data_IF_648909197433
#
_entry.id   IF_648909197433
#
_cell.length_a   1.000
_cell.length_b   1.000
_cell.length_c   1.000
_cell.angle_alpha   90.00
_cell.angle_beta   90.00
_cell.angle_gamma   90.00
#
_symmetry.space_group_name_H-M   'P 1'
#
loop_
_entity.id
_entity.type
_entity.pdbx_description
1 polymer ?
#
# COMPACT_ATOMS: atom_id res chain seq x y z
N UNK A 1 -28.28 6.06 -18.15
CA UNK A 1 -27.04 6.40 -16.97
C UNK A 1 -26.47 5.40 -16.53
N UNK A 2 -25.00 5.12 -17.14
CA UNK A 2 -23.85 3.87 -17.42
C UNK A 2 -23.65 3.34 -15.92
N UNK A 3 -24.11 2.11 -16.07
CA UNK A 3 -23.40 0.94 -14.84
C UNK A 3 -21.57 1.20 -14.82
N UNK A 4 -21.14 1.59 -15.67
CA UNK A 4 -19.64 2.19 -15.76
C UNK A 4 -19.16 2.92 -14.76
N UNK A 5 -19.44 3.66 -14.09
CA UNK A 5 -19.40 4.41 -12.88
C UNK A 5 -18.08 3.28 -11.82
N UNK A 6 -16.90 3.38 -12.19
CA UNK A 6 -15.81 2.98 -11.19
C UNK A 6 -16.23 3.17 -9.88
N UNK A 7 -17.21 2.71 -8.94
CA UNK A 7 -16.91 3.27 -7.76
C UNK A 7 -16.26 2.46 -6.73
N UNK A 8 -14.59 3.46 -6.42
CA UNK A 8 -14.05 2.91 -5.57
C UNK A 8 -13.93 4.01 -4.78
N UNK A 9 -13.98 3.67 -3.25
CA UNK A 9 -13.32 4.67 -2.32
C UNK A 9 -12.24 4.65 -1.67
N UNK A 10 -11.36 6.12 -1.95
CA UNK A 10 -10.25 5.51 -2.13
C UNK A 10 -9.66 5.85 -0.77
N UNK A 11 -10.10 6.39 0.20
CA UNK A 11 -9.70 6.79 1.68
C UNK A 11 -10.48 5.31 2.29
N UNK A 12 -11.01 4.17 2.08
CA UNK A 12 -11.32 2.85 2.50
C UNK A 12 -9.81 2.27 1.93
N UNK A 13 -10.24 1.95 0.80
CA UNK A 13 -8.83 1.30 0.38
C UNK A 13 -7.27 1.99 1.09
N UNK A 14 -6.77 3.06 1.39
CA UNK A 14 -5.90 3.69 1.97
C UNK A 14 -6.07 2.58 3.42
N UNK A 15 -7.09 2.90 4.06
CA UNK A 15 -6.81 2.28 5.56
C UNK A 15 -7.08 0.95 5.42
N UNK A 16 -7.21 0.39 4.21
CA UNK A 16 -6.90 -1.03 4.56
C UNK A 16 -5.55 -1.59 3.88
N UNK A 17 -5.16 -0.46 2.94
CA UNK A 17 -3.34 -0.73 3.18
C UNK A 17 -2.95 -0.42 4.40
N UNK A 18 -3.57 0.65 4.99
CA UNK A 18 -2.50 0.33 6.37
C UNK A 18 -2.61 -0.23 6.89
N UNK A 19 -3.48 -1.16 7.27
CA UNK A 19 -3.93 -1.89 8.38
C UNK A 19 -3.31 -3.49 7.98
N UNK A 20 -2.61 -3.55 6.81
CA UNK A 20 -2.10 -4.82 5.94
C UNK A 20 -0.69 -4.31 6.81
N UNK A 21 0.18 -3.09 6.40
CA UNK A 21 1.07 -2.84 6.61
C UNK A 21 1.76 -2.07 8.38
N UNK A 22 0.52 -2.09 9.38
CA UNK A 22 0.55 -2.32 10.72
C UNK A 22 0.37 -3.76 11.24
N UNK A 23 -0.33 -4.61 10.79
CA UNK A 23 -0.40 -6.31 10.99
C UNK A 23 1.34 -6.41 10.26
N UNK A 24 1.57 -6.33 9.49
CA UNK A 24 2.92 -6.99 8.91
C UNK A 24 4.19 -6.29 10.34
N UNK A 25 4.17 -5.22 10.31
CA UNK A 25 4.92 -5.01 11.06
C UNK A 25 4.94 -5.15 12.46
N UNK A 26 3.58 -5.32 12.68
CA UNK A 26 3.30 -6.29 14.49
C UNK A 26 3.78 -7.67 14.46
N UNK A 27 3.50 -8.44 13.29
CA UNK A 27 3.97 -10.14 13.30
C UNK A 27 5.64 -9.73 13.04
N UNK A 28 6.29 -8.92 12.03
CA UNK A 28 7.73 -9.21 12.23
C UNK A 28 8.43 -8.92 13.38
N UNK A 29 7.70 -7.94 14.42
CA UNK A 29 8.23 -8.13 16.10
C UNK A 29 7.84 -9.06 16.76
N UNK A 30 7.16 -9.91 16.44
CA UNK A 30 6.73 -11.06 17.61
C UNK A 30 7.04 -12.29 16.57
N UNK A 31 7.88 -12.28 15.49
CA UNK A 31 8.37 -13.12 15.07
C UNK A 31 10.04 -13.59 15.59
N UNK A 32 10.76 -11.90 15.22
CA UNK A 32 11.58 -12.07 16.20
C UNK A 32 11.68 -12.54 18.06
N UNK A 33 11.28 -12.52 18.17
CA UNK A 33 10.88 -13.13 19.41
C UNK A 33 10.86 -14.76 19.70
N UNK A 34 10.05 -15.37 18.71
CA UNK A 34 9.89 -16.91 18.72
C UNK A 34 11.46 -17.59 18.30
N UNK A 35 12.48 -17.31 17.57
CA UNK A 35 13.19 -17.75 17.33
C UNK A 35 15.00 -17.26 18.26
N UNK A 36 14.45 -17.21 19.64
CA UNK A 36 15.71 -17.01 20.14
C UNK A 36 16.13 -17.85 21.08
N UNK A 37 15.19 -19.03 21.12
CA UNK A 37 15.84 -20.36 21.79
C UNK A 37 16.71 -21.39 21.16
N UNK A 38 16.68 -21.14 20.36
CA UNK A 38 17.54 -22.59 19.14
C UNK A 38 19.48 -23.01 19.93
N UNK A 39 19.78 -21.68 19.64
CA UNK A 39 21.29 -21.21 19.38
C UNK A 39 21.85 -21.94 20.83
N UNK A 40 20.97 -21.19 22.25
CA UNK A 40 21.39 -21.62 23.58
C UNK A 40 21.12 -23.59 23.64
N UNK A 41 20.11 -23.87 23.08
CA UNK A 41 19.78 -25.29 22.77
C UNK A 41 20.39 -26.69 22.16
N UNK A 42 21.10 -25.42 21.15
CA UNK A 42 22.68 -26.66 19.96
C UNK A 42 23.63 -26.47 20.77
N UNK A 43 24.02 -25.20 21.62
CA UNK A 43 25.02 -24.94 22.46
C UNK A 43 24.90 -26.27 23.77
N UNK A 44 23.93 -26.65 24.47
CA UNK A 44 23.97 -27.46 25.23
C UNK A 44 24.29 -29.05 24.86
N UNK A 45 24.22 -28.97 23.40
CA UNK A 45 24.25 -30.42 22.87
C UNK A 45 25.32 -31.06 22.30
N UNK A 46 26.50 -30.74 22.43
CA UNK A 46 27.70 -30.60 21.63
C UNK A 46 27.54 -32.08 21.71
N UNK A 47 28.17 -32.67 20.10
CA UNK A 47 28.62 -33.95 19.54
C UNK A 47 26.96 -34.47 19.32
N UNK A 48 25.65 -34.05 19.47
CA UNK A 48 24.74 -34.61 18.62
C UNK A 48 24.17 -33.52 17.01
N UNK A 49 24.00 -34.27 15.84
CA UNK A 49 24.32 -33.89 14.94
C UNK A 49 22.55 -33.15 14.71
N UNK A 50 21.96 -33.49 14.95
CA UNK A 50 20.38 -32.80 15.43
C UNK A 50 20.10 -31.18 15.90
N UNK A 51 21.22 -31.12 16.41
CA UNK A 51 21.53 -29.73 17.58
C UNK A 51 21.61 -28.26 16.07
N UNK A 52 22.32 -28.73 15.37
CA UNK A 52 23.16 -27.68 13.93
C UNK A 52 21.58 -28.27 12.73
N UNK A 53 20.79 -29.06 12.56
CA UNK A 53 20.00 -29.23 11.57
C UNK A 53 18.55 -28.34 12.27
N UNK A 54 18.80 -28.31 13.83
CA UNK A 54 17.54 -27.35 14.38
C UNK A 54 17.26 -26.43 14.36
N UNK A 55 18.63 -25.74 14.51
CA UNK A 55 19.57 -24.19 14.61
C UNK A 55 19.10 -23.83 12.94
N UNK A 56 19.35 -24.70 11.93
CA UNK A 56 19.30 -24.12 10.33
C UNK A 56 17.74 -24.33 9.96
N UNK A 57 17.40 -25.55 10.24
CA UNK A 57 16.06 -25.05 10.24
C UNK A 57 15.22 -24.36 10.57
N UNK A 58 15.41 -23.75 11.29
CA UNK A 58 14.68 -22.52 12.42
C UNK A 58 14.79 -20.85 12.18
N UNK A 59 16.10 -20.76 11.29
CA UNK A 59 16.86 -20.00 10.68
C UNK A 59 15.81 -19.97 9.64
N UNK A 60 15.97 -21.22 8.98
CA UNK A 60 15.19 -21.20 7.43
C UNK A 60 13.91 -20.61 7.52
N UNK A 61 13.13 -21.31 8.58
CA UNK A 61 11.95 -21.13 8.87
C UNK A 61 11.51 -19.44 8.91
N UNK A 62 12.18 -18.47 10.07
CA UNK A 62 12.35 -17.49 10.42
C UNK A 62 12.49 -16.25 9.08
N UNK A 63 13.60 -16.76 8.27
CA UNK A 63 13.83 -15.89 7.19
C UNK A 63 12.37 -16.29 6.12
N UNK A 64 11.77 -17.00 6.03
CA UNK A 64 10.26 -17.53 5.40
C UNK A 64 9.47 -16.70 5.75
N UNK A 65 8.83 -16.36 6.93
CA UNK A 65 8.17 -16.02 8.00
C UNK A 65 8.33 -14.47 7.58
N UNK A 66 9.46 -14.20 7.70
CA UNK A 66 9.70 -12.54 7.70
C UNK A 66 9.82 -12.15 6.38
N UNK A 67 9.85 -13.01 5.17
CA UNK A 67 9.80 -12.75 3.86
C UNK A 67 8.30 -12.46 3.36
N UNK A 68 7.41 -13.83 3.97
CA UNK A 68 5.98 -13.40 3.94
C UNK A 68 5.54 -11.95 4.32
N UNK A 69 6.15 -11.62 5.64
CA UNK A 69 5.26 -10.20 6.15
C UNK A 69 5.70 -9.50 5.69
N UNK A 70 7.19 -9.33 4.93
CA UNK A 70 7.67 -8.17 4.27
C UNK A 70 6.94 -8.07 2.91
N UNK A 71 6.46 -9.29 2.22
CA UNK A 71 5.34 -9.03 0.60
C UNK A 71 4.21 -9.04 1.17
N UNK A 72 3.57 -9.12 2.27
CA UNK A 72 2.47 -8.96 2.96
C UNK A 72 2.40 -7.01 3.40
N UNK A 73 3.54 -6.35 3.68
CA UNK A 73 3.53 -5.24 4.32
C UNK A 73 3.87 -4.18 2.91
N UNK A 74 4.30 -5.05 1.53
CA UNK A 74 5.08 -4.31 0.22
C UNK A 74 3.57 -3.79 -0.78
N UNK A 75 2.75 -5.05 -0.34
CA UNK A 75 0.95 -5.63 -0.94
C UNK A 75 0.15 -4.36 -0.55
N UNK A 76 0.68 -4.05 0.75
CA UNK A 76 -0.07 -2.68 1.75
C UNK A 76 0.29 -1.44 0.96
N UNK A 77 1.53 -1.00 0.89
CA UNK A 77 1.95 0.25 0.11
C UNK A 77 1.87 -0.10 -1.08
N UNK A 78 1.06 -0.92 -1.67
CA UNK A 78 0.70 -1.25 -3.54
C UNK A 78 -0.63 -0.58 -3.32
N UNK A 79 -1.45 -1.25 -2.50
CA UNK A 79 -3.04 -0.83 -2.43
C UNK A 79 -3.20 0.62 -1.73
N UNK A 80 -2.20 1.06 -1.33
CA UNK A 80 -2.21 2.85 -0.74
C UNK A 80 -1.66 3.35 -1.72
N UNK A 81 -0.65 3.20 -2.43
CA UNK A 81 -0.67 4.08 -4.14
C UNK A 81 -1.30 3.71 -4.71
N UNK A 82 -1.79 2.67 -5.46
CA UNK A 82 -3.25 2.85 -6.05
C UNK A 82 -3.90 3.53 -5.67
N UNK A 83 -4.23 3.77 -4.31
CA UNK A 83 -5.65 4.60 -4.22
C UNK A 83 -5.52 5.78 -3.78
N UNK A 84 -3.95 6.16 -3.76
CA UNK A 84 -3.88 7.95 -4.43
C UNK A 84 -4.03 8.32 -5.66
N UNK A 85 -3.26 7.29 -6.69
CA UNK A 85 -3.52 7.57 -8.32
C UNK A 85 -5.25 7.82 -8.15
N UNK A 86 -5.69 7.16 -7.67
CA UNK A 86 -7.35 7.40 -8.10
C UNK A 86 -7.55 8.71 -7.69
N UNK A 87 -7.30 9.07 -6.86
CA UNK A 87 -7.93 10.21 -6.29
C UNK A 87 -7.60 11.63 -6.98
N UNK A 88 -6.01 11.32 -7.48
CA UNK A 88 -5.47 12.21 -8.62
C UNK A 88 -6.15 12.62 -9.73
N UNK A 89 -6.18 11.50 -10.06
CA UNK A 89 -6.71 11.88 -11.62
C UNK A 89 -8.75 11.64 -11.19
N UNK A 90 -9.02 11.64 -10.55
CA UNK A 90 -10.50 12.85 -10.03
C UNK A 90 -10.45 13.84 -9.99
N UNK A 91 -8.93 14.15 -8.86
CA UNK A 91 -9.02 15.80 -8.79
C UNK A 91 -8.64 16.67 -9.92
N UNK A 92 -7.82 15.66 -10.88
CA UNK A 92 -6.84 16.01 -12.39
C UNK A 92 -8.55 16.70 -13.34
N UNK A 93 -9.37 15.43 -13.24
CA UNK A 93 -10.12 15.49 -13.95
C UNK A 93 -11.47 16.58 -13.69
N UNK A 94 -11.93 17.48 -12.29
CA UNK A 94 -12.55 18.09 -11.65
C UNK A 94 -11.49 19.25 -12.35
N UNK A 95 -10.34 19.65 -12.11
CA UNK A 95 -9.75 20.63 -12.42
C UNK A 95 -9.76 21.54 -13.84
N UNK A 96 -9.64 19.97 -14.61
CA UNK A 96 -9.84 20.14 -16.33
C UNK A 96 -11.29 20.57 -16.43
N UNK A 97 -11.99 20.03 -15.86
CA UNK A 97 -13.35 20.62 -16.09
C UNK A 97 -14.36 21.78 -15.79
N UNK A 98 -13.57 22.18 -14.24
CA UNK A 98 -13.87 23.47 -14.07
C UNK A 98 -13.11 24.84 -14.86
N UNK A 99 -11.78 24.56 -15.64
CA UNK A 99 -11.41 25.33 -16.19
C UNK A 99 -11.57 25.33 -17.55
N UNK A 100 -12.55 24.29 -18.29
CA UNK A 100 -13.20 24.16 -19.44
C UNK A 100 -14.43 25.32 -18.97
N UNK A 101 -15.36 24.86 -18.22
CA UNK A 101 -16.44 25.86 -17.86
C UNK A 101 -15.76 27.30 -17.64
N UNK A 102 -14.93 27.55 -16.89
CA UNK A 102 -14.48 28.71 -16.91
C UNK A 102 -13.84 29.71 -18.54
N UNK A 103 -13.61 28.41 -19.45
CA UNK A 103 -13.07 29.46 -20.20
C UNK A 103 -14.84 29.79 -21.39
N UNK A 104 -15.53 28.96 -21.08
CA UNK A 104 -16.79 28.94 -21.83
C UNK A 104 -17.75 30.19 -21.48
N UNK A 105 -17.48 30.54 -19.84
CA UNK A 105 -18.05 31.67 -19.63
C UNK A 105 -17.19 32.95 -19.68
N UNK A 106 -16.45 32.89 -19.98
CA UNK A 106 -15.04 34.07 -20.11
C UNK A 106 -15.52 34.15 -21.53
N UNK A 107 -15.85 33.53 -22.27
CA UNK A 107 -15.95 33.46 -23.99
C UNK A 107 -17.65 33.89 -24.40
N UNK A 108 -18.22 33.31 -23.32
CA UNK A 108 -20.11 33.90 -23.56
C UNK A 108 -19.97 35.72 -22.75
N UNK A 109 -18.74 35.84 -21.84
CA UNK A 109 -18.79 37.33 -21.39
C UNK A 109 -17.98 38.37 -22.18
N UNK A 110 -17.55 38.28 -23.60
CA UNK A 110 -17.10 38.96 -24.13
C UNK A 110 -17.81 40.29 -24.82
N UNK A 111 -18.18 41.22 -24.90
CA UNK A 111 -19.08 42.26 -25.09
C UNK A 111 -18.70 41.76 -26.56
N UNK A 112 -20.21 41.83 -27.28
CA UNK A 112 -20.29 41.62 -28.52
C UNK A 112 -19.44 43.35 -28.71
N UNK A 113 -18.68 43.20 -30.08
CA UNK A 113 -17.93 44.74 -30.45
C UNK A 113 -19.53 45.05 -30.78
N UNK A 114 -19.55 46.43 -30.35
CA UNK A 114 -20.59 46.68 -31.18
C UNK A 114 -19.85 47.85 -32.28
N UNK A 115 -20.47 47.25 -33.04
CA UNK A 115 -20.01 47.55 -34.42
C UNK A 115 -21.63 48.25 -35.07
N UNK A 116 -21.46 49.60 -33.77
CA UNK A 116 -22.80 50.86 -34.59
C UNK A 116 -22.17 52.06 -35.00
N UNK A 117 -22.59 52.09 -36.17
CA UNK A 117 -22.53 53.45 -36.83
C UNK A 117 -22.86 54.74 -35.93
#
# INVERSE_FOLDING_TARGET
MSDDDLNIQPGAVVSSGQRLTDLATAAKAQNATYFTSQQPAAAGNPGFSAGAALTGFAQVLHSKMDAFVDELAHNGEQVIASARTVQQVDADTANGFNREMAALNGLSRQPQPHTGR
#
